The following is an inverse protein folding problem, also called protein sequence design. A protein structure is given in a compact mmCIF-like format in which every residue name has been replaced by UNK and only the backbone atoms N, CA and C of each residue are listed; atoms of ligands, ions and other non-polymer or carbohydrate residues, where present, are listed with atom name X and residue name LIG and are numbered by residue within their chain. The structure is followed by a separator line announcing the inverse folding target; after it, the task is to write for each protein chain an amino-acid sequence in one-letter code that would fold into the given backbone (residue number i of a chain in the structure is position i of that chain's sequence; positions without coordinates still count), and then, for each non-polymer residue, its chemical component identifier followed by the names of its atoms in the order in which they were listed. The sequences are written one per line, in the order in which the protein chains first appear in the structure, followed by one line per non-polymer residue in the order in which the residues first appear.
data_IF_004588794845
#
_entry.id   IF_004588794845
#
_cell.length_a   1.000
_cell.length_b   1.000
_cell.length_c   1.000
_cell.angle_alpha   90.00
_cell.angle_beta   90.00
_cell.angle_gamma   90.00
#
_symmetry.space_group_name_H-M   'P 1'
#
loop_
_entity.id
_entity.type
_entity.pdbx_description
1 polymer ?
#
# COMPACT_ATOMS: atom_id res chain seq x y z
N UNK A 1 15.31 -3.94 -25.66
CA UNK A 1 14.61 -4.03 -24.57
C UNK A 1 13.24 -3.91 -24.40
N UNK A 2 12.14 -4.75 -24.22
CA UNK A 2 10.68 -4.15 -24.22
C UNK A 2 10.57 -3.36 -22.78
N UNK A 3 9.62 -2.19 -23.36
CA UNK A 3 9.04 -1.42 -22.63
C UNK A 3 7.95 -1.80 -22.50
N UNK A 4 7.88 -1.54 -20.63
CA UNK A 4 6.34 -1.77 -19.84
C UNK A 4 5.21 -1.47 -20.72
N UNK A 5 3.94 -2.03 -20.45
CA UNK A 5 2.82 -2.06 -20.55
C UNK A 5 2.26 -0.22 -20.31
N UNK A 6 2.65 -0.17 -19.07
CA UNK A 6 2.21 0.87 -17.58
C UNK A 6 3.52 2.34 -18.45
N UNK A 7 4.00 2.30 -19.08
CA UNK A 7 4.51 3.51 -19.36
C UNK A 7 3.56 5.14 -20.09
N UNK A 8 3.92 6.26 -20.35
CA UNK A 8 3.21 7.23 -20.68
C UNK A 8 2.57 6.92 -22.00
N UNK A 9 1.28 6.90 -22.48
CA UNK A 9 0.20 6.61 -23.15
C UNK A 9 -0.56 7.65 -23.65
N UNK A 10 -0.83 8.30 -25.04
CA UNK A 10 -1.47 8.87 -25.35
C UNK A 10 -2.84 8.23 -24.92
N UNK A 11 -4.01 8.87 -24.04
CA UNK A 11 -5.61 8.61 -24.33
C UNK A 11 -5.92 9.57 -25.05
N UNK A 12 -7.07 8.69 -25.25
CA UNK A 12 -7.92 9.23 -26.59
C UNK A 12 -8.59 10.54 -26.04
N UNK A 13 -8.45 10.64 -24.56
CA UNK A 13 -9.15 12.27 -24.33
C UNK A 13 -8.11 13.28 -24.40
N UNK A 14 -6.83 13.10 -24.22
CA UNK A 14 -6.11 13.54 -24.41
C UNK A 14 -5.52 13.67 -26.42
N UNK A 15 -5.67 12.93 -26.88
CA UNK A 15 -5.80 13.25 -28.36
C UNK A 15 -7.11 13.45 -28.79
N UNK A 16 -8.25 13.88 -28.55
CA UNK A 16 -9.50 14.15 -28.82
C UNK A 16 -8.92 16.32 -28.35
N UNK A 17 -8.10 16.41 -27.13
CA UNK A 17 -7.84 17.73 -26.68
C UNK A 17 -7.06 18.11 -27.78
N UNK A 18 -6.34 17.33 -28.19
CA UNK A 18 -5.17 17.88 -29.11
C UNK A 18 -5.72 18.00 -30.86
N UNK A 19 -6.92 17.02 -31.06
CA UNK A 19 -7.58 17.30 -32.47
C UNK A 19 -8.23 18.46 -32.36
N UNK A 20 -8.86 19.16 -31.04
CA UNK A 20 -9.78 20.24 -31.07
C UNK A 20 -8.26 21.78 -30.85
N UNK A 21 -7.22 21.52 -30.63
CA UNK A 21 -6.23 22.49 -30.81
C UNK A 21 -6.06 22.69 -32.18
N UNK A 22 -6.11 21.64 -32.98
CA UNK A 22 -5.77 21.38 -34.38
C UNK A 22 -6.80 22.68 -35.28
N UNK A 23 -8.48 21.71 -35.08
CA UNK A 23 -9.31 22.40 -35.62
C UNK A 23 -9.61 23.95 -35.43
N UNK A 24 -9.32 24.54 -34.00
CA UNK A 24 -9.72 25.47 -33.67
C UNK A 24 -8.43 26.61 -34.73
N UNK A 25 -7.40 26.17 -35.26
CA UNK A 25 -6.65 27.17 -35.45
C UNK A 25 -6.98 26.65 -37.82
N UNK A 26 -8.26 26.03 -38.18
CA UNK A 26 -8.71 25.40 -39.23
C UNK A 26 -7.29 24.74 -40.09
N UNK A 27 -7.07 23.94 -39.15
CA UNK A 27 -5.93 23.32 -39.98
C UNK A 27 -6.29 21.83 -40.52
N UNK A 28 -5.73 21.31 -41.26
CA UNK A 28 -6.40 19.60 -41.99
C UNK A 28 -4.85 18.85 -41.04
N UNK A 29 -5.25 17.91 -40.98
CA UNK A 29 -3.89 16.51 -40.69
C UNK A 29 -2.55 16.96 -41.73
N UNK A 30 -3.23 16.66 -42.68
CA UNK A 30 -1.80 16.95 -43.67
C UNK A 30 -1.08 18.30 -43.74
N UNK A 31 -1.85 19.31 -43.67
CA UNK A 31 -1.15 20.78 -43.11
C UNK A 31 -0.30 20.58 -41.75
N UNK A 32 -0.62 20.25 -40.75
CA UNK A 32 -0.06 20.25 -39.48
C UNK A 32 1.39 19.05 -39.98
N UNK A 33 1.11 18.00 -40.29
CA UNK A 33 2.09 17.08 -40.68
C UNK A 33 3.42 18.09 -41.76
N UNK A 34 2.89 18.99 -42.26
CA UNK A 34 3.83 19.81 -42.98
C UNK A 34 4.13 21.21 -42.01
N UNK A 35 3.78 21.89 -41.33
CA UNK A 35 3.92 22.46 -40.26
C UNK A 35 4.85 21.88 -39.42
N UNK A 36 4.73 20.60 -38.85
CA UNK A 36 5.99 19.78 -38.14
C UNK A 36 7.09 19.56 -38.56
N UNK A 37 7.63 20.18 -39.80
CA UNK A 37 8.48 19.73 -40.74
C UNK A 37 8.29 17.79 -41.16
N UNK A 38 7.37 17.46 -41.07
CA UNK A 38 7.00 16.04 -41.65
C UNK A 38 6.24 15.85 -42.83
N UNK A 39 7.12 16.12 -43.71
CA UNK A 39 6.96 15.84 -45.43
C UNK A 39 6.92 14.23 -45.37
N UNK A 40 6.16 13.66 -46.30
CA UNK A 40 6.43 11.86 -46.28
C UNK A 40 4.57 11.61 -46.06
N UNK A 41 4.40 10.70 -46.85
CA UNK A 41 3.34 9.66 -47.23
C UNK A 41 3.12 8.96 -45.75
N UNK A 42 1.92 9.29 -45.17
CA UNK A 42 1.36 8.75 -44.15
C UNK A 42 2.02 9.21 -42.71
N UNK A 43 2.32 10.53 -42.95
CA UNK A 43 2.62 11.58 -41.51
C UNK A 43 1.28 12.12 -41.47
N UNK A 44 0.16 12.09 -41.93
CA UNK A 44 -1.16 12.70 -41.39
C UNK A 44 -2.37 11.47 -40.83
N UNK A 45 -1.80 10.56 -41.41
CA UNK A 45 -1.89 9.05 -40.51
C UNK A 45 -1.79 9.15 -39.36
N UNK A 46 -0.06 9.47 -39.58
CA UNK A 46 0.50 9.07 -37.79
C UNK A 46 -0.21 10.09 -36.72
N UNK A 47 -0.45 11.40 -37.45
CA UNK A 47 -1.34 12.47 -36.79
C UNK A 47 -3.03 12.02 -36.47
N UNK A 48 -3.29 10.85 -37.35
CA UNK A 48 -4.69 10.71 -37.18
C UNK A 48 -4.80 10.14 -35.87
N UNK A 49 -3.82 8.79 -36.46
CA UNK A 49 -3.77 7.83 -35.01
C UNK A 49 -3.04 8.45 -33.94
N UNK A 50 -2.47 9.77 -33.83
CA UNK A 50 -1.80 10.50 -32.44
C UNK A 50 -3.11 11.05 -31.77
N UNK A 51 -3.87 11.86 -32.45
CA UNK A 51 -5.26 12.14 -31.97
C UNK A 51 -6.54 11.05 -32.09
N UNK A 52 -6.27 10.26 -32.35
CA UNK A 52 -7.46 8.82 -31.62
C UNK A 52 -6.34 8.21 -30.44
N UNK A 53 -5.66 8.56 -29.90
CA UNK A 53 -5.03 7.64 -29.19
C UNK A 53 -4.26 6.46 -28.94
N UNK A 54 -4.02 6.26 -30.29
CA UNK A 54 -3.47 5.15 -31.20
C UNK A 54 -1.63 5.04 -31.01
N UNK A 55 -0.80 6.08 -31.20
CA UNK A 55 0.04 5.73 -30.90
C UNK A 55 0.60 5.54 -29.49
N UNK A 56 1.46 4.77 -29.74
CA UNK A 56 1.68 4.12 -28.33
C UNK A 56 3.49 5.06 -28.03
N UNK A 57 3.38 5.73 -26.83
CA UNK A 57 4.78 6.42 -26.47
C UNK A 57 5.12 7.07 -27.28
N UNK A 58 4.83 8.44 -27.96
CA UNK A 58 5.40 9.80 -28.47
C UNK A 58 6.63 10.22 -27.81
N UNK A 59 7.18 10.49 -28.49
CA UNK A 59 8.41 11.25 -28.11
C UNK A 59 8.10 12.29 -27.64
N UNK A 60 8.71 12.80 -26.40
CA UNK A 60 8.59 14.40 -26.19
C UNK A 60 8.08 15.78 -27.38
N UNK A 61 9.68 15.48 -27.78
CA UNK A 61 9.43 16.49 -29.37
C UNK A 61 8.29 16.28 -30.41
N UNK A 62 8.17 15.18 -30.18
CA UNK A 62 6.30 15.18 -31.28
C UNK A 62 5.51 15.63 -30.41
N UNK A 63 5.01 15.91 -29.43
CA UNK A 63 4.17 16.37 -28.65
C UNK A 63 4.76 18.01 -28.50
N UNK A 64 5.29 18.39 -28.56
CA UNK A 64 6.20 19.72 -28.50
C UNK A 64 5.51 20.14 -29.74
N UNK A 65 6.23 19.32 -30.90
CA UNK A 65 6.06 19.97 -32.31
C UNK A 65 4.83 20.46 -32.95
N UNK A 66 3.71 19.02 -32.73
CA UNK A 66 2.75 19.50 -32.46
C UNK A 66 2.10 20.91 -32.07
N UNK A 67 2.49 20.59 -30.36
CA UNK A 67 1.71 22.04 -30.07
C UNK A 67 2.12 23.63 -30.49
N UNK A 68 3.26 23.82 -30.76
CA UNK A 68 4.20 24.24 -31.44
C UNK A 68 3.59 24.80 -32.96
N UNK A 69 3.33 23.98 -33.68
CA UNK A 69 2.51 23.88 -35.07
C UNK A 69 1.47 24.55 -34.65
N UNK A 70 0.19 24.07 -34.06
CA UNK A 70 -0.97 24.82 -33.21
C UNK A 70 -0.99 25.76 -32.65
N UNK A 71 0.09 26.56 -32.40
CA UNK A 71 0.25 28.07 -31.63
C UNK A 71 -0.22 27.72 -30.00
N UNK A 72 -0.52 26.46 -29.54
CA UNK A 72 -0.86 25.77 -28.09
C UNK A 72 0.28 25.30 -27.71
N UNK A 73 0.43 25.64 -25.96
CA UNK A 73 1.03 25.44 -24.93
C UNK A 73 0.67 24.02 -24.03
N UNK A 74 1.47 23.25 -23.24
CA UNK A 74 1.52 22.50 -22.60
C UNK A 74 0.23 22.60 -21.38
N UNK A 75 0.25 24.02 -21.15
CA UNK A 75 -1.04 24.77 -20.49
C UNK A 75 -2.35 24.11 -20.82
N UNK A 76 -2.93 23.79 -22.09
CA UNK A 76 -3.75 23.47 -22.82
C UNK A 76 -4.10 21.65 -22.65
N UNK A 77 -3.10 21.51 -22.13
CA UNK A 77 -3.09 19.79 -21.74
C UNK A 77 -3.23 19.65 -20.20
N UNK A 78 -2.63 20.77 -19.57
CA UNK A 78 -2.10 20.73 -18.19
C UNK A 78 -3.08 19.76 -16.93
N UNK A 79 -4.41 19.96 -17.36
CA UNK A 79 -5.06 19.43 -16.54
C UNK A 79 -4.96 17.44 -17.31
N UNK A 80 -4.66 17.82 -17.82
CA UNK A 80 -4.32 15.55 -18.41
C UNK A 80 -3.21 15.56 -17.87
N UNK A 81 -1.76 16.30 -17.89
CA UNK A 81 -0.74 15.79 -18.09
C UNK A 81 -0.65 15.18 -16.10
N UNK A 82 -1.33 16.51 -15.80
CA UNK A 82 -1.30 16.48 -14.04
C UNK A 82 -2.11 15.30 -13.44
N UNK A 83 -2.69 15.03 -14.22
CA UNK A 83 -4.24 13.54 -13.72
C UNK A 83 -2.87 12.32 -13.98
N UNK A 84 -2.36 12.25 -14.95
CA UNK A 84 -1.34 11.21 -15.27
C UNK A 84 -0.24 11.51 -14.72
N UNK A 85 0.33 12.55 -13.82
CA UNK A 85 1.87 12.47 -12.96
C UNK A 85 1.43 12.19 -11.83
N UNK A 86 -0.17 12.35 -11.17
CA UNK A 86 -0.53 12.53 -10.20
C UNK A 86 -0.61 10.72 -9.27
N UNK A 87 -0.62 9.68 -10.99
CA UNK A 87 -0.86 8.64 -10.91
C UNK A 87 0.38 8.14 -10.19
N UNK A 88 -0.08 6.76 -9.26
CA UNK A 88 1.06 5.83 -8.49
C UNK A 88 2.03 5.51 -9.54
N UNK A 89 3.67 5.82 -9.47
CA UNK A 89 4.59 4.92 -10.20
C UNK A 89 4.05 3.80 -10.47
N UNK A 90 4.66 2.84 -11.76
CA UNK A 90 4.54 1.83 -11.93
C UNK A 90 5.10 0.45 -11.03
N UNK A 91 6.00 1.19 -10.01
CA UNK A 91 6.73 0.19 -9.04
C UNK A 91 5.44 -0.24 -8.09
N UNK A 92 4.66 1.06 -7.43
CA UNK A 92 3.89 1.17 -6.26
C UNK A 92 2.55 0.40 -7.00
N UNK A 93 2.06 0.34 -8.61
CA UNK A 93 0.77 -0.27 -9.12
C UNK A 93 0.98 -1.71 -8.89
N UNK A 94 2.33 -2.08 -9.39
CA UNK A 94 2.23 -3.58 -9.44
C UNK A 94 2.77 -4.04 -7.65
N UNK A 95 3.05 -3.08 -6.84
CA UNK A 95 2.87 -3.53 -5.02
C UNK A 95 1.38 -3.54 -4.50
N UNK A 96 0.59 -2.64 -5.02
CA UNK A 96 -0.79 -2.44 -4.62
C UNK A 96 -1.49 -3.79 -5.07
N UNK A 97 -1.39 -4.07 -6.87
CA UNK A 97 -1.74 -5.45 -7.15
C UNK A 97 -1.44 -6.51 -6.28
N UNK A 98 -0.15 -7.07 -6.32
CA UNK A 98 0.70 -8.27 -5.20
C UNK A 98 0.05 -8.28 -3.99
N UNK A 99 -0.55 -6.83 -3.42
CA UNK A 99 -0.73 -6.71 -1.93
C UNK A 99 -2.43 -7.09 -1.83
N UNK A 100 -3.00 -6.79 -2.96
CA UNK A 100 -4.38 -7.57 -2.88
C UNK A 100 -4.55 -8.67 -3.55
N UNK A 101 -3.79 -9.07 -4.07
CA UNK A 101 -4.04 -10.53 -4.73
C UNK A 101 -3.18 -11.35 -2.89
N UNK A 102 -2.92 -11.01 -2.30
CA UNK A 102 -2.40 -11.47 -0.98
C UNK A 102 -3.59 -11.24 0.09
N UNK A 103 -4.12 -10.03 0.18
CA UNK A 103 -5.67 -9.83 1.16
C UNK A 103 -6.88 -10.96 0.72
N UNK A 104 -6.59 -10.80 -0.56
CA UNK A 104 -7.70 -12.04 -0.52
C UNK A 104 -7.83 -13.45 0.08
N UNK A 105 -7.04 -13.74 0.28
CA UNK A 105 -6.75 -15.07 1.11
C UNK A 105 -7.13 -14.61 2.74
N UNK A 106 -6.92 -13.55 3.02
CA UNK A 106 -7.61 -13.38 4.15
C UNK A 106 -8.85 -12.83 5.02
N UNK A 107 -9.35 -12.76 5.92
CA UNK A 107 -10.37 -12.06 6.37
C UNK A 107 -10.87 -10.97 5.84
N UNK A 108 -11.99 -10.19 5.72
CA UNK A 108 -12.16 -9.28 5.26
C UNK A 108 -11.43 -7.79 6.13
N UNK A 109 -11.66 -8.00 7.46
CA UNK A 109 -11.06 -7.26 8.35
C UNK A 109 -9.63 -7.32 8.54
N UNK A 110 -9.07 -8.04 8.18
CA UNK A 110 -7.46 -8.23 8.25
C UNK A 110 -6.95 -7.28 6.56
N UNK A 111 -7.71 -8.11 5.74
CA UNK A 111 -7.78 -7.48 4.28
C UNK A 111 -7.52 -6.14 4.36
N UNK A 112 -8.52 -5.59 4.93
CA UNK A 112 -8.39 -4.03 4.43
C UNK A 112 -7.55 -3.41 5.78
N UNK A 113 -7.42 -3.87 7.16
CA UNK A 113 -5.93 -3.48 7.73
C UNK A 113 -4.76 -2.96 6.63
N UNK A 114 -4.32 -4.51 6.29
CA UNK A 114 -3.52 -4.77 5.32
C UNK A 114 -3.56 -3.91 4.35
N UNK A 115 -4.74 -3.62 3.65
CA UNK A 115 -3.93 -2.69 2.94
C UNK A 115 -4.35 -1.30 2.67
N UNK A 116 -4.39 -0.99 3.79
CA UNK A 116 -4.91 0.59 4.58
C UNK A 116 -3.60 1.14 4.94
N UNK A 117 -3.03 -0.41 6.17
CA UNK A 117 -1.82 -0.08 6.54
C UNK A 117 -0.32 -0.12 5.21
N UNK A 118 -0.16 -0.99 3.85
CA UNK A 118 0.24 -0.27 2.98
C UNK A 118 0.13 0.62 2.23
N UNK A 119 -0.90 1.32 2.26
CA UNK A 119 -1.17 2.45 1.85
C UNK A 119 -0.41 3.44 1.88
N UNK A 120 -0.90 3.64 3.31
CA UNK A 120 -0.33 4.70 4.27
C UNK A 120 1.05 4.86 4.40
N UNK A 121 1.96 3.50 4.17
CA UNK A 121 3.77 3.37 4.87
C UNK A 121 3.77 3.78 2.96
N UNK A 122 3.30 3.47 1.94
CA UNK A 122 3.44 4.02 0.61
C UNK A 122 3.53 5.21 0.45
N UNK A 123 2.75 5.60 0.92
CA UNK A 123 2.69 7.76 0.59
C UNK A 123 3.32 8.21 1.91
N UNK A 124 3.89 7.44 2.80
CA UNK A 124 4.61 8.30 3.69
C UNK A 124 6.49 8.26 3.36
N UNK A 125 7.13 7.24 2.27
CA UNK A 125 8.23 7.22 2.25
C UNK A 125 8.67 8.37 0.66
N UNK A 126 9.58 8.40 1.05
CA UNK A 126 10.17 9.63 -0.37
C UNK A 126 10.48 8.43 -1.14
N UNK A 127 11.08 7.25 -1.33
CA UNK A 127 11.42 6.45 -2.48
C UNK A 127 10.51 5.65 -2.17
N UNK A 128 10.11 4.63 -3.69
CA UNK A 128 9.69 3.72 -3.85
C UNK A 128 10.04 2.36 -3.61
N UNK A 129 9.64 1.66 -2.27
CA UNK A 129 10.24 0.37 -2.33
C UNK A 129 10.17 -0.96 -3.27
N UNK A 130 11.14 -2.13 -3.09
CA UNK A 130 10.50 -3.34 -4.35
C UNK A 130 9.08 -3.61 -3.89
N UNK A 131 8.90 -4.23 -4.79
CA UNK A 131 7.42 -5.13 -4.70
C UNK A 131 7.75 -6.23 -3.72
N UNK A 132 9.06 -6.98 -3.84
CA UNK A 132 8.98 -8.39 -2.89
C UNK A 132 9.26 -7.66 -1.58
N UNK A 133 9.62 -6.82 -1.14
CA UNK A 133 9.68 -6.21 0.31
C UNK A 133 8.71 -5.21 0.87
N UNK A 134 7.56 -5.12 -0.06
CA UNK A 134 6.56 -4.76 0.27
C UNK A 134 5.73 -5.62 0.73
N UNK A 135 5.46 -6.64 -0.64
CA UNK A 135 4.73 -7.68 -0.10
C UNK A 135 5.17 -8.87 1.23
N UNK A 136 6.55 -8.54 1.65
CA UNK A 136 7.06 -9.15 2.61
C UNK A 136 6.47 -8.31 4.30
N UNK A 137 6.56 -6.91 3.96
CA UNK A 137 6.16 -5.99 4.81
C UNK A 137 4.42 -6.16 5.35
N UNK A 138 3.34 -6.63 4.27
CA UNK A 138 2.15 -6.66 4.10
C UNK A 138 2.18 -8.47 4.38
N UNK A 139 2.70 -9.32 4.24
CA UNK A 139 2.75 -10.61 4.78
C UNK A 139 3.20 -10.50 6.51
N UNK A 140 3.94 -9.83 6.88
CA UNK A 140 4.21 -9.63 8.07
C UNK A 140 3.36 -9.07 9.10
N UNK A 141 2.81 -7.56 8.32
CA UNK A 141 1.92 -6.63 8.86
C UNK A 141 0.68 -7.66 9.48
N UNK A 142 -0.04 -8.59 8.11
CA UNK A 142 -0.87 -9.55 8.49
C UNK A 142 -1.23 -10.43 9.18
N UNK A 143 -0.05 -11.17 9.40
CA UNK A 143 0.23 -12.09 10.69
C UNK A 143 0.02 -11.84 11.71
N UNK A 144 0.57 -10.56 12.03
CA UNK A 144 0.61 -9.62 13.55
C UNK A 144 -0.43 -9.26 13.75
N UNK A 145 -1.29 -8.76 12.61
CA UNK A 145 -2.85 -8.50 13.24
C UNK A 145 -3.82 -9.79 13.31
N UNK A 146 -3.38 -11.53 12.63
CA UNK A 146 -4.19 -12.11 12.89
C UNK A 146 -3.52 -12.61 14.37
N UNK A 147 -2.43 -12.87 14.57
CA UNK A 147 -1.70 -13.03 16.38
C UNK A 147 -2.28 -12.01 17.03
N UNK A 148 -2.40 -11.03 17.23
CA UNK A 148 -3.23 -10.11 17.60
C UNK A 148 -4.62 -10.24 17.92
N UNK A 149 -5.31 -10.62 16.86
CA UNK A 149 -6.73 -11.13 17.64
C UNK A 149 -6.90 -12.32 18.13
N UNK A 150 -5.79 -13.75 17.56
CA UNK A 150 -6.06 -15.07 18.47
C UNK A 150 -5.45 -14.29 19.88
N UNK A 151 -4.75 -13.82 20.49
CA UNK A 151 -4.41 -13.07 21.56
C UNK A 151 -5.71 -12.39 22.29
N UNK A 152 -6.53 -11.32 21.76
CA UNK A 152 -7.61 -10.48 21.83
C UNK A 152 -8.82 -11.62 22.03
N UNK A 153 -8.98 -12.74 21.45
CA UNK A 153 -10.05 -13.30 21.65
C UNK A 153 -9.67 -14.39 23.27
N UNK A 154 -8.37 -15.33 23.22
CA UNK A 154 -7.73 -15.40 24.49
C UNK A 154 -8.00 -14.69 25.86
N UNK A 155 -7.84 -13.60 25.60
CA UNK A 155 -7.50 -12.76 26.88
C UNK A 155 -9.27 -12.21 27.45
N UNK A 156 -10.27 -11.81 26.61
CA UNK A 156 -11.56 -12.01 25.92
C UNK A 156 -12.71 -13.23 26.64
N UNK A 157 -11.72 -14.09 26.47
CA UNK A 157 -12.17 -15.36 26.82
C UNK A 157 -12.11 -15.44 28.50
N UNK A 158 -10.48 -15.30 28.88
CA UNK A 158 -10.59 -15.84 30.49
C UNK A 158 -10.88 -14.41 31.09
N UNK A 159 -11.31 -13.49 30.37
CA UNK A 159 -11.70 -12.33 31.28
C UNK A 159 -13.34 -12.52 31.64
N UNK A 160 -14.16 -13.33 30.34
CA UNK A 160 -15.64 -13.54 30.54
C UNK A 160 -15.41 -14.85 31.45
N UNK A 161 -14.63 -15.90 31.25
CA UNK A 161 -14.77 -17.20 32.19
C UNK A 161 -14.85 -16.27 34.16
N UNK A 162 -13.89 -15.65 34.30
CA UNK A 162 -14.08 -14.80 35.63
C UNK A 162 -15.31 -14.03 35.96
N UNK A 163 -15.79 -14.11 34.90
CA UNK A 163 -17.38 -12.38 35.18
C UNK A 163 -16.69 -11.46 35.41
N UNK A 164 -15.29 -11.35 35.12
CA UNK A 164 -15.17 -9.72 35.21
C UNK A 164 -15.86 -8.48 33.81
N UNK A 165 -16.28 -7.32 34.48
CA UNK A 165 -16.82 -6.74 33.54
C UNK A 165 -15.52 -6.06 32.72
N UNK A 166 -15.79 -6.17 31.34
CA UNK A 166 -15.19 -5.87 30.09
C UNK A 166 -14.21 -4.57 30.08
N UNK A 167 -15.21 -3.65 30.56
CA UNK A 167 -14.52 -2.21 30.98
C UNK A 167 -14.39 -1.60 32.48
N UNK A 168 -13.66 -2.92 33.22
CA UNK A 168 -12.89 -3.19 34.05
C UNK A 168 -11.27 -2.61 34.09
N UNK A 169 -11.40 -1.55 35.04
CA UNK A 169 -9.31 -1.45 35.26
C UNK A 169 -8.81 -2.63 35.54
N UNK A 170 -9.05 -3.91 35.93
CA UNK A 170 -8.00 -5.08 35.85
C UNK A 170 -8.50 -5.67 34.00
N UNK A 171 -9.77 -5.76 34.17
CA UNK A 171 -9.73 -5.87 32.35
C UNK A 171 -9.00 -5.23 31.52
N UNK A 172 -8.21 -4.07 31.67
CA UNK A 172 -7.72 -3.22 30.68
C UNK A 172 -6.27 -3.46 31.23
N UNK A 173 -5.80 -3.67 32.48
CA UNK A 173 -4.37 -3.84 32.54
C UNK A 173 -4.36 -5.17 32.19
N UNK A 174 -4.94 -6.11 32.42
CA UNK A 174 -5.11 -7.85 31.91
C UNK A 174 -4.53 -7.55 30.15
N UNK A 175 -5.03 -7.11 29.75
CA UNK A 175 -5.08 -6.95 27.92
C UNK A 175 -3.36 -5.91 27.93
N UNK A 176 -3.71 -5.05 28.48
CA UNK A 176 -2.16 -4.25 28.29
C UNK A 176 -0.98 -5.53 28.70
N UNK A 177 -1.28 -6.57 30.11
CA UNK A 177 0.06 -7.23 30.12
C UNK A 177 0.28 -8.29 28.76
N UNK A 178 -0.55 -9.14 28.78
CA UNK A 178 -0.58 -10.14 27.88
C UNK A 178 -0.15 -9.67 26.26
N UNK A 179 -0.86 -8.16 25.97
CA UNK A 179 0.17 -7.85 25.01
C UNK A 179 1.80 -7.44 24.86
N UNK A 180 2.04 -6.66 26.11
CA UNK A 180 3.36 -6.39 26.50
C UNK A 180 4.20 -8.19 26.12
N UNK A 181 3.17 -8.99 27.13
CA UNK A 181 3.85 -10.33 27.38
C UNK A 181 4.01 -11.16 25.59
N UNK A 182 3.05 -11.34 24.92
CA UNK A 182 3.49 -11.77 23.87
C UNK A 182 4.41 -11.32 23.05
N UNK A 183 4.34 -9.83 22.86
CA UNK A 183 5.57 -9.02 22.24
C UNK A 183 6.73 -9.71 22.82
N UNK A 184 7.23 -9.38 24.04
CA UNK A 184 8.24 -10.04 24.20
C UNK A 184 8.66 -11.24 24.16
N UNK A 185 7.85 -12.54 24.18
CA UNK A 185 8.16 -13.64 23.84
C UNK A 185 8.50 -14.04 22.43
N UNK A 186 7.57 -13.49 21.80
CA UNK A 186 7.79 -13.32 20.15
C UNK A 186 8.65 -12.83 19.61
N UNK A 187 9.68 -12.01 19.75
CA UNK A 187 10.86 -10.90 19.35
C UNK A 187 12.13 -11.57 19.72
N UNK A 188 11.97 -12.42 21.32
CA UNK A 188 13.14 -12.67 21.83
C UNK A 188 13.34 -14.21 21.80
N UNK A 189 14.34 -14.66 21.16
CA UNK A 189 14.68 -15.88 21.37
C UNK A 189 15.86 -15.89 22.53
N UNK A 190 16.50 -15.18 22.43
CA UNK A 190 17.20 -15.34 23.65
C UNK A 190 17.13 -14.93 25.11
N UNK A 191 17.26 -16.20 26.03
CA UNK A 191 16.43 -16.16 27.17
C UNK A 191 17.32 -15.43 28.36
N UNK A 192 18.27 -15.05 28.02
CA UNK A 192 19.68 -13.68 29.11
C UNK A 192 18.73 -12.26 28.86
N UNK A 193 18.54 -11.93 27.73
CA UNK A 193 17.73 -10.99 27.44
C UNK A 193 16.75 -11.14 27.62
N UNK A 194 15.96 -11.99 27.86
CA UNK A 194 14.35 -12.31 28.18
C UNK A 194 13.68 -12.15 29.50
N UNK A 195 14.56 -12.99 30.67
CA UNK A 195 14.49 -13.14 31.46
C UNK A 195 14.15 -11.39 32.80
N UNK A 196 14.99 -10.16 32.22
CA UNK A 196 14.99 -9.51 33.15
C UNK A 196 13.96 -8.39 33.01
N UNK A 197 13.24 -8.28 31.69
CA UNK A 197 12.09 -8.06 30.85
C UNK A 197 10.85 -8.71 31.53
N UNK A 198 11.19 -9.73 31.19
CA UNK A 198 10.02 -10.58 32.33
C UNK A 198 9.69 -9.96 33.51
N UNK A 199 10.88 -10.24 34.58
CA UNK A 199 10.97 -9.59 35.86
C UNK A 199 10.10 -7.98 36.00
N UNK A 200 10.72 -7.18 34.89
CA UNK A 200 10.19 -5.99 34.65
C UNK A 200 8.81 -5.73 34.68
N UNK A 201 8.16 -6.69 33.53
CA UNK A 201 6.79 -6.99 33.62
C UNK A 201 5.89 -7.44 34.70
N UNK A 202 6.09 -7.84 35.61
CA UNK A 202 6.08 -8.73 36.83
C UNK A 202 5.66 -7.65 37.34
N UNK A 203 6.73 -6.52 38.21
CA UNK A 203 6.93 -5.61 39.21
C UNK A 203 5.91 -4.74 38.53
N UNK A 204 5.46 -4.23 37.20
CA UNK A 204 4.83 -3.39 36.39
C UNK A 204 2.79 -4.09 37.12
N UNK A 205 3.07 -5.46 36.83
CA UNK A 205 1.75 -6.15 36.82
C UNK A 205 1.13 -5.98 38.26
N UNK A 206 2.57 -5.85 39.36
CA UNK A 206 2.04 -5.96 41.09
C UNK A 206 1.73 -4.35 41.07
N UNK A 207 2.31 -3.93 40.60
CA UNK A 207 1.82 -1.99 40.78
C UNK A 207 0.70 -1.74 40.37
N UNK A 208 0.55 -2.34 39.45
CA UNK A 208 -0.86 -1.98 38.73
C UNK A 208 -2.47 -2.66 39.21
N UNK A 209 -1.92 -3.86 40.26
CA UNK A 209 -2.97 -4.19 41.17
C UNK A 209 -3.59 -5.57 40.38
N UNK A 210 -2.41 -5.77 39.23
CA UNK A 210 -3.09 -7.56 38.85
C UNK A 210 -2.16 -8.65 38.88
N UNK A 211 -0.98 -8.30 39.93
CA UNK A 211 -0.30 -9.01 40.46
C UNK A 211 -0.44 -10.09 41.16
N UNK A 212 -1.55 -10.22 42.19
CA UNK A 212 -1.61 -10.94 42.59
C UNK A 212 -3.12 -12.21 42.09
N UNK A 213 -3.53 -11.68 41.05
CA UNK A 213 -4.72 -12.26 40.37
C UNK A 213 -4.33 -13.45 39.98
N UNK A 214 -5.50 -14.47 39.95
CA UNK A 214 -5.26 -15.56 39.59
C UNK A 214 -5.58 -15.69 38.18
N UNK A 215 -6.45 -15.35 37.56
CA UNK A 215 -6.42 -14.96 36.48
C UNK A 215 -5.04 -14.03 35.19
N UNK A 216 -4.53 -13.59 35.64
CA UNK A 216 -3.28 -13.13 35.36
C UNK A 216 -2.34 -14.36 35.13
N UNK A 217 -2.31 -15.32 36.12
CA UNK A 217 -1.50 -16.51 35.85
C UNK A 217 -1.87 -17.34 34.83
N UNK A 218 -3.29 -17.64 34.52
CA UNK A 218 -3.83 -18.14 33.19
C UNK A 218 -3.49 -17.52 32.67
N UNK A 219 -3.56 -15.94 32.62
CA UNK A 219 -3.50 -15.35 30.93
C UNK A 219 -1.94 -15.84 30.71
N UNK A 220 -0.46 -15.89 31.60
CA UNK A 220 0.69 -15.59 31.62
C UNK A 220 0.67 -17.23 30.86
N UNK A 221 0.23 -18.28 31.30
CA UNK A 221 0.53 -19.73 30.71
C UNK A 221 -0.19 -19.68 29.07
N UNK A 222 -1.31 -19.42 28.94
CA UNK A 222 -1.93 -19.20 27.66
C UNK A 222 -1.50 -18.47 26.69
N UNK A 223 -0.67 -17.13 27.11
CA UNK A 223 -0.29 -16.47 26.32
C UNK A 223 1.22 -16.82 26.03
N UNK A 224 1.74 -17.36 27.25
CA UNK A 224 3.17 -18.04 26.43
C UNK A 224 2.59 -19.44 25.40
N UNK A 225 2.10 -20.39 26.09
CA UNK A 225 1.66 -21.35 24.56
C UNK A 225 1.67 -20.70 23.73
N UNK A 226 0.86 -20.11 23.58
CA UNK A 226 0.28 -19.10 21.89
C UNK A 226 2.00 -18.65 21.21
N UNK A 227 2.58 -17.77 22.58
CA UNK A 227 3.78 -17.70 22.22
C UNK A 227 4.73 -18.66 20.64
N UNK A 228 4.72 -19.71 21.72
CA UNK A 228 5.40 -20.97 21.04
C UNK A 228 4.80 -21.67 19.99
N UNK A 229 3.68 -22.13 19.63
CA UNK A 229 2.88 -22.41 19.19
C UNK A 229 3.48 -21.40 17.72
N UNK A 230 3.87 -20.27 17.48
CA UNK A 230 4.23 -19.48 16.86
C UNK A 230 5.78 -19.47 16.15
N UNK A 231 6.42 -19.68 16.96
CA UNK A 231 8.02 -19.93 17.37
C UNK A 231 8.06 -21.42 16.61
N UNK A 232 7.30 -22.32 16.44
CA UNK A 232 7.24 -23.79 15.90
C UNK A 232 7.07 -24.02 14.62
N UNK A 233 5.79 -22.88 13.93
CA UNK A 233 5.64 -22.87 12.55
C UNK A 233 6.20 -21.89 11.43
N UNK A 234 7.31 -21.22 11.98
CA UNK A 234 8.14 -20.36 11.11
C UNK A 234 9.24 -21.09 10.90
#
# INVERSE_FOLDING_TARGET
MKRSKETFKVTSKMGARLRELRLREGMTQQELAVLMGRQGKGNAFLISRFENGHVPYPSFGFVADYLRACRASFSDLADLLNAYTLQPTVIEQRGYKRVRSLTRKLSWRTAKAVENYDHAVTKARRRPESVRSRVAHARAYARAQEAQRQLNRLVEAEISAAHLRSLSPEAAYLRVYARKLYRLLSRNKDEHKLKPKLEELESWATEAGIGSSPLRAAVRERVTALADERTTRT
#
